data_IF_780901767093
#
_entry.id   IF_780901767093
#
_cell.length_a   1.000
_cell.length_b   1.000
_cell.length_c   1.000
_cell.angle_alpha   90.00
_cell.angle_beta   90.00
_cell.angle_gamma   90.00
#
_symmetry.space_group_name_H-M   'P 1'
#
loop_
_entity.id
_entity.type
_entity.pdbx_description
1 polymer ?
#
# COMPACT_ATOMS: atom_id res chain seq x y z
N UNK A 1 -20.43 21.67 6.00
CA UNK A 1 -18.84 21.51 6.50
C UNK A 1 -17.85 21.24 4.87
N UNK A 2 -16.79 21.22 4.41
CA UNK A 2 -16.05 20.68 3.40
C UNK A 2 -15.72 19.70 4.26
N UNK A 3 -15.64 18.40 3.10
CA UNK A 3 -15.06 17.34 3.79
C UNK A 3 -13.53 17.89 3.40
N UNK A 4 -12.76 16.75 4.27
CA UNK A 4 -11.05 17.65 4.57
C UNK A 4 -10.05 15.82 4.60
N UNK A 5 -9.67 15.21 3.71
CA UNK A 5 -9.25 13.93 4.00
C UNK A 5 -7.77 14.56 4.95
N UNK A 6 -6.92 13.57 5.72
CA UNK A 6 -5.99 13.49 6.29
C UNK A 6 -5.15 12.38 5.65
N UNK A 7 -3.77 12.87 5.13
CA UNK A 7 -2.98 11.69 4.30
C UNK A 7 -1.93 11.72 5.46
N UNK A 8 -1.79 10.84 5.69
CA UNK A 8 -0.25 10.16 6.42
C UNK A 8 0.77 9.44 5.51
N UNK A 9 1.70 10.27 4.93
CA UNK A 9 2.96 9.49 4.17
C UNK A 9 3.73 8.95 5.08
N UNK A 10 3.83 7.50 4.67
CA UNK A 10 5.01 6.72 5.35
C UNK A 10 6.16 6.38 4.39
N UNK A 11 7.66 5.80 5.11
CA UNK A 11 8.23 5.23 4.25
C UNK A 11 7.45 4.47 3.88
N UNK A 12 8.37 3.58 2.93
CA UNK A 12 8.35 2.40 1.83
C UNK A 12 8.96 1.07 2.80
N UNK A 13 8.44 0.11 2.53
CA UNK A 13 8.60 -1.38 3.26
C UNK A 13 9.23 -1.94 1.74
N UNK A 14 10.93 -2.62 2.37
CA UNK A 14 11.59 -3.30 1.28
C UNK A 14 11.82 -2.70 0.08
N UNK A 15 12.54 -0.93 1.05
CA UNK A 15 12.83 0.06 -0.09
C UNK A 15 14.34 -0.56 0.04
N UNK A 16 15.11 -1.42 -1.06
CA UNK A 16 16.79 -1.22 -0.62
C UNK A 16 17.36 -0.08 -0.48
N UNK A 17 17.18 0.62 -1.49
CA UNK A 17 17.75 1.89 -1.59
C UNK A 17 17.60 3.01 -0.89
N UNK A 18 16.89 3.00 0.22
CA UNK A 18 16.75 3.85 1.33
C UNK A 18 18.50 3.25 2.28
N UNK A 19 18.38 1.99 1.85
CA UNK A 19 19.88 1.68 2.73
C UNK A 19 20.94 2.28 2.32
N UNK A 20 21.17 3.14 1.70
CA UNK A 20 21.94 3.95 1.12
C UNK A 20 22.83 5.24 1.36
N UNK A 21 21.49 5.99 1.39
CA UNK A 21 21.71 7.30 1.63
C UNK A 21 21.40 8.07 2.59
N UNK A 22 20.79 7.44 3.97
CA UNK A 22 20.32 8.36 5.14
C UNK A 22 20.21 7.50 6.44
N UNK A 23 20.85 6.70 6.38
CA UNK A 23 21.21 6.27 7.56
C UNK A 23 20.02 4.50 7.71
N UNK A 24 20.82 3.88 8.12
CA UNK A 24 20.12 2.37 8.16
C UNK A 24 18.95 1.99 8.92
N UNK A 25 17.63 2.53 8.07
CA UNK A 25 16.37 1.69 8.89
C UNK A 25 15.91 0.60 7.94
N UNK A 26 15.96 -0.62 8.73
CA UNK A 26 16.09 -1.87 8.58
C UNK A 26 14.13 -1.87 8.60
N UNK A 27 13.94 -2.35 7.64
CA UNK A 27 12.12 -3.16 7.65
C UNK A 27 11.44 -3.21 8.71
N UNK A 28 11.50 -3.52 9.60
CA UNK A 28 11.85 -3.91 11.64
C UNK A 28 11.90 -2.58 11.74
N UNK A 29 12.31 -2.16 11.93
CA UNK A 29 12.45 -0.27 11.92
C UNK A 29 10.79 0.51 11.95
N UNK A 30 11.40 0.84 10.64
CA UNK A 30 10.07 1.14 9.33
C UNK A 30 8.33 0.18 10.61
N UNK A 31 8.54 -0.97 10.67
CA UNK A 31 7.31 -1.73 10.84
C UNK A 31 6.92 -1.53 12.65
N UNK A 32 8.42 -1.62 13.42
CA UNK A 32 7.90 -0.89 14.75
C UNK A 32 7.29 0.39 14.67
N UNK A 33 8.10 1.32 14.03
CA UNK A 33 7.45 2.70 13.51
C UNK A 33 5.78 3.10 13.78
N UNK A 34 5.91 2.00 12.85
CA UNK A 34 4.07 2.23 12.46
C UNK A 34 3.09 1.11 13.24
N UNK A 35 3.59 0.75 14.00
CA UNK A 35 3.21 -0.12 14.79
C UNK A 35 3.16 0.16 16.50
N UNK A 36 4.30 1.49 16.45
CA UNK A 36 3.92 2.62 17.61
C UNK A 36 3.45 3.68 17.45
N UNK A 37 2.59 3.84 16.37
CA UNK A 37 2.20 5.27 15.45
C UNK A 37 0.78 4.29 15.62
N UNK A 38 0.50 3.79 15.44
CA UNK A 38 -1.04 2.70 15.49
C UNK A 38 -1.43 3.00 16.64
N UNK A 39 -0.49 2.26 17.59
CA UNK A 39 -0.67 1.83 19.08
C UNK A 39 -0.71 3.03 20.15
N UNK A 40 0.42 4.29 19.43
CA UNK A 40 -0.31 5.74 20.14
C UNK A 40 -1.16 6.46 19.72
N UNK A 41 -1.42 6.46 18.28
CA UNK A 41 -2.96 7.00 18.11
C UNK A 41 -3.96 6.46 18.73
N UNK A 42 -4.68 6.25 19.99
CA UNK A 42 -5.97 6.04 20.52
C UNK A 42 -6.86 7.08 20.30
N UNK A 43 -6.38 8.54 19.65
CA UNK A 43 -7.37 9.51 19.03
C UNK A 43 -7.29 9.88 17.34
N UNK A 44 -5.98 8.89 16.68
CA UNK A 44 -6.60 8.34 15.01
C UNK A 44 -6.88 7.78 14.71
N UNK A 45 -8.58 8.24 14.13
CA UNK A 45 -8.99 7.30 13.57
C UNK A 45 -8.70 6.89 12.11
N UNK A 46 -8.17 5.78 11.92
CA UNK A 46 -7.75 5.07 10.39
C UNK A 46 -9.13 4.73 10.21
N UNK A 47 -9.50 5.62 8.38
CA UNK A 47 -10.85 4.97 7.18
C UNK A 47 -10.21 4.89 6.61
N UNK A 48 -8.53 4.65 5.79
CA UNK A 48 -8.47 3.94 4.89
C UNK A 48 -7.35 3.81 4.93
N UNK A 49 -6.62 2.47 4.27
CA UNK A 49 -5.19 2.25 3.72
C UNK A 49 -4.88 2.65 2.61
N UNK A 50 -4.08 3.06 2.64
CA UNK A 50 -3.34 3.35 0.81
C UNK A 50 -2.24 2.40 0.46
N UNK A 51 -2.42 1.62 -0.64
CA UNK A 51 -1.42 0.34 -0.75
C UNK A 51 -1.07 0.66 -1.72
N UNK A 52 0.13 1.37 -2.06
CA UNK A 52 1.07 1.41 -3.26
C UNK A 52 1.89 0.27 -3.72
N UNK A 53 1.81 0.23 -5.27
CA UNK A 53 2.74 -0.80 -5.84
C UNK A 53 3.01 -0.27 -7.04
N UNK A 54 4.35 -0.36 -7.67
CA UNK A 54 4.46 -0.15 -8.75
C UNK A 54 3.65 -1.05 -9.81
N UNK A 55 3.25 -0.30 -11.09
CA UNK A 55 2.46 -1.20 -11.85
C UNK A 55 3.47 -2.24 -12.66
N UNK A 56 4.72 -1.84 -12.83
CA UNK A 56 5.75 -2.57 -13.37
C UNK A 56 6.59 -3.62 -12.18
N UNK A 57 6.19 -3.83 -11.08
CA UNK A 57 6.09 -4.42 -10.40
C UNK A 57 5.44 -6.16 -10.34
N UNK A 58 6.04 -6.27 -11.59
CA UNK A 58 5.10 -7.65 -12.26
C UNK A 58 5.52 -9.25 -11.33
N UNK A 59 6.67 -9.16 -10.52
CA UNK A 59 7.83 -9.86 -9.79
C UNK A 59 7.81 -9.54 -8.06
N UNK A 60 6.56 -9.34 -7.84
CA UNK A 60 6.77 -9.29 -5.80
C UNK A 60 7.33 -10.87 -5.22
N UNK A 61 8.82 -10.45 -4.92
CA UNK A 61 9.28 -12.09 -4.24
C UNK A 61 8.57 -12.64 -3.43
N UNK A 62 8.68 -13.48 -2.98
CA UNK A 62 8.14 -14.35 -1.85
C UNK A 62 8.62 -13.90 -1.10
N UNK A 63 10.01 -13.27 -0.40
CA UNK A 63 10.16 -12.27 0.55
C UNK A 63 9.62 -11.04 0.60
N UNK A 64 9.27 -10.22 -0.08
CA UNK A 64 8.53 -9.31 -0.44
C UNK A 64 6.68 -9.35 -0.05
N UNK A 65 6.52 -10.26 -0.29
CA UNK A 65 4.59 -10.82 -0.35
C UNK A 65 4.25 -10.91 1.08
N UNK A 66 5.40 -11.88 1.97
CA UNK A 66 5.43 -11.78 3.45
C UNK A 66 5.53 -11.02 4.33
N UNK A 67 6.44 -10.07 4.01
CA UNK A 67 6.34 -8.62 4.55
C UNK A 67 5.31 -7.17 4.30
N UNK A 68 4.99 -7.76 3.01
CA UNK A 68 3.63 -6.70 3.13
C UNK A 68 2.52 -7.61 3.57
N UNK A 69 2.28 -8.49 3.83
CA UNK A 69 1.14 -9.06 4.25
C UNK A 69 1.44 -9.27 6.07
N UNK A 70 2.49 -9.62 6.69
CA UNK A 70 3.05 -8.99 8.24
C UNK A 70 2.41 -7.73 8.06
N UNK A 71 2.90 -6.59 7.43
CA UNK A 71 2.48 -5.45 7.21
C UNK A 71 0.95 -4.86 7.36
N UNK A 72 0.50 -5.70 6.59
CA UNK A 72 -1.02 -5.47 6.52
C UNK A 72 -1.84 -6.00 7.58
N UNK A 73 -1.33 -6.89 8.40
CA UNK A 73 -1.67 -7.80 9.61
C UNK A 73 -1.49 -7.31 10.86
N UNK A 74 -0.68 -5.85 10.61
CA UNK A 74 -0.37 -4.95 11.57
C UNK A 74 -2.45 -4.08 11.70
N UNK A 75 -2.73 -3.62 11.09
CA UNK A 75 -4.13 -3.26 11.18
C UNK A 75 -5.50 -4.29 11.61
N UNK A 76 -6.20 -3.62 12.47
CA UNK A 76 -7.62 -4.99 12.64
C UNK A 76 -8.15 -5.44 11.18
N UNK A 77 -8.32 -6.16 11.31
CA UNK A 77 -8.92 -7.04 10.61
C UNK A 77 -10.11 -6.51 9.47
N UNK A 78 -11.18 -6.07 10.33
CA UNK A 78 -12.00 -5.14 9.91
C UNK A 78 -11.93 -4.06 8.89
N UNK A 79 -10.31 -3.39 8.67
CA UNK A 79 -10.20 -2.48 8.11
C UNK A 79 -9.67 -3.38 6.87
N UNK A 80 -9.38 -4.60 6.40
CA UNK A 80 -9.06 -4.80 5.24
C UNK A 80 -9.77 -4.03 3.95
N UNK A 81 -11.26 -4.60 4.50
CA UNK A 81 -12.52 -3.62 3.44
C UNK A 81 -11.90 -2.52 2.88
N UNK A 82 -11.22 -1.40 3.80
CA UNK A 82 -10.64 -0.55 3.59
C UNK A 82 -9.27 0.15 2.99
N UNK A 83 -8.68 -1.00 3.02
CA UNK A 83 -7.06 -1.66 2.05
C UNK A 83 -7.43 -0.37 0.44
N UNK A 84 -7.15 0.34 -0.18
CA UNK A 84 -7.40 0.51 -1.35
C UNK A 84 -6.10 0.73 -1.79
N UNK A 85 -5.86 -0.32 -2.48
CA UNK A 85 -4.55 -0.64 -4.04
C UNK A 85 -4.68 0.42 -4.73
N UNK A 86 -3.16 1.06 -5.20
CA UNK A 86 -2.64 1.77 -6.47
C UNK A 86 -1.90 1.22 -6.87
N UNK A 87 -2.11 1.41 -7.88
CA UNK A 87 -0.87 1.05 -8.86
C UNK A 87 -0.20 2.19 -9.53
N UNK A 88 0.84 3.06 -9.53
CA UNK A 88 1.45 3.81 -9.66
C UNK A 88 2.27 3.50 -10.88
N UNK A 89 3.00 4.68 -11.72
CA UNK A 89 3.20 4.71 -13.16
C UNK A 89 2.53 3.46 -13.86
N UNK A 90 1.45 3.80 -14.42
CA UNK A 90 0.13 3.23 -14.76
C UNK A 90 0.90 3.75 -16.12
N UNK A 91 0.73 2.66 -17.07
CA UNK A 91 0.71 2.60 -18.57
C UNK A 91 -0.80 3.27 -19.04
N UNK A 92 -1.42 3.30 -18.44
CA UNK A 92 -2.75 3.84 -18.71
C UNK A 92 -3.70 2.43 -19.46
N UNK A 93 -3.46 1.03 -19.81
CA UNK A 93 -4.22 -0.04 -19.89
C UNK A 93 -5.45 0.37 -19.09
N UNK A 94 -5.27 0.66 -18.21
CA UNK A 94 -6.73 0.22 -17.01
C UNK A 94 -6.84 -1.19 -16.64
N UNK A 95 -5.72 -2.15 -16.91
CA UNK A 95 -5.42 -3.40 -17.01
C UNK A 95 -4.82 -3.52 -15.45
N UNK A 96 -5.21 -4.46 -14.71
CA UNK A 96 -4.67 -4.75 -13.44
C UNK A 96 -3.29 -6.08 -14.19
N UNK A 97 -2.15 -5.99 -13.63
CA UNK A 97 -1.12 -7.29 -14.30
C UNK A 97 -1.09 -8.29 -13.48
N UNK A 98 -1.58 -9.45 -14.54
CA UNK A 98 -1.88 -10.78 -13.66
C UNK A 98 -1.16 -11.46 -12.36
N UNK A 99 0.40 -10.92 -12.21
CA UNK A 99 1.07 -11.14 -10.98
C UNK A 99 0.85 -10.53 -10.33
N UNK A 100 -0.24 -8.85 -10.25
CA UNK A 100 0.00 -8.08 -9.43
C UNK A 100 -1.53 -8.37 -8.95
N UNK A 101 -2.50 -8.99 -9.57
CA UNK A 101 -4.07 -9.44 -9.32
C UNK A 101 -3.85 -10.98 -8.52
N UNK A 102 -2.57 -11.74 -8.62
CA UNK A 102 -2.31 -12.66 -7.82
C UNK A 102 -2.16 -12.69 -6.62
N UNK A 103 -1.03 -11.59 -6.56
CA UNK A 103 -0.88 -11.05 -5.15
C UNK A 103 -1.91 -10.63 -4.49
N UNK A 104 -3.07 -10.02 -5.09
CA UNK A 104 -4.01 -9.16 -4.21
C UNK A 104 -4.69 -10.16 -3.91
N UNK A 105 -4.89 -11.49 -4.85
CA UNK A 105 -5.71 -12.33 -4.47
C UNK A 105 -4.87 -13.17 -3.13
N UNK A 106 -4.20 -13.25 -2.79
CA UNK A 106 -2.87 -14.03 -1.85
C UNK A 106 -2.80 -12.79 -0.96
N UNK A 107 -3.09 -11.60 -0.98
CA UNK A 107 -3.13 -10.60 0.39
C UNK A 107 -4.76 -10.36 0.81
N UNK A 108 -5.13 -11.00 0.42
CA UNK A 108 -7.29 -10.97 1.02
C UNK A 108 -8.08 -9.84 -0.06
N UNK A 109 -7.35 -8.90 -0.59
CA UNK A 109 -7.69 -7.86 -1.27
C UNK A 109 -8.28 -7.72 -2.64
N UNK A 110 -8.11 -9.29 -3.71
CA UNK A 110 -8.69 -8.64 -4.53
C UNK A 110 -10.26 -8.17 -4.77
N UNK A 111 -10.71 -8.10 -4.18
CA UNK A 111 -12.61 -7.63 -4.02
C UNK A 111 -12.44 -5.92 -4.01
N UNK A 112 -11.19 -5.48 -3.37
CA UNK A 112 -10.87 -4.34 -3.39
C UNK A 112 -10.86 -2.95 -4.66
N UNK A 113 -11.04 -2.05 -4.50
CA UNK A 113 -11.21 -1.28 -5.58
C UNK A 113 -9.81 -0.45 -5.84
N UNK A 114 -9.43 -0.47 -7.09
CA UNK A 114 -7.94 -0.62 -7.35
C UNK A 114 -8.07 0.61 -8.07
N UNK A 115 -6.71 1.75 -7.51
CA UNK A 115 -6.88 2.74 -8.59
C UNK A 115 -5.61 3.00 -9.16
N UNK A 116 -5.58 3.99 -10.01
CA UNK A 116 -3.99 3.59 -11.11
C UNK A 116 -3.91 5.15 -11.08
N UNK A 117 -2.27 5.03 -11.09
CA UNK A 117 -1.63 7.30 -10.42
C UNK A 117 -0.87 6.61 -12.03
N UNK A 118 -0.63 7.87 -12.54
CA UNK A 118 0.36 8.55 -13.54
C UNK A 118 0.70 9.45 -13.07
N UNK A 119 1.49 10.36 -13.93
CA UNK A 119 2.44 11.85 -13.72
C UNK A 119 1.55 12.83 -14.11
N UNK A 120 0.23 12.40 -14.35
CA UNK A 120 -0.50 13.54 -14.30
C UNK A 120 -1.90 13.81 -13.74
N UNK A 121 -2.69 12.33 -13.12
CA UNK A 121 -3.65 11.90 -12.67
C UNK A 121 -4.21 10.37 -12.03
N UNK A 122 -4.49 11.11 -10.78
CA UNK A 122 -5.17 9.52 -10.42
C UNK A 122 -6.68 9.35 -10.82
N UNK A 123 -6.66 8.15 -11.74
CA UNK A 123 -8.23 7.34 -11.66
C UNK A 123 -8.84 6.24 -11.48
N UNK A 124 -9.98 6.08 -11.62
CA UNK A 124 -10.43 4.66 -11.71
C UNK A 124 -11.02 3.69 -12.44
N UNK A 125 -11.25 2.42 -12.28
CA UNK A 125 -11.28 1.70 -13.46
C UNK A 125 -12.32 0.85 -13.45
N UNK A 126 -13.11 1.14 -12.55
CA UNK A 126 -14.59 0.42 -12.26
C UNK A 126 -15.72 1.71 -12.84
N UNK A 127 -15.42 1.94 -14.26
CA UNK A 127 -16.13 2.24 -15.36
C UNK A 127 -15.49 2.47 -16.31
N UNK A 128 -15.33 0.77 -16.89
CA UNK A 128 -14.77 1.08 -18.52
C UNK A 128 -15.48 -0.37 -19.12
#
# INVERSE_FOLDING_TARGET
>A
MAYRPIVIDTPGIGSEKFCASFGVQTDAEISEMLSSFLLQSHRVVIHAIGFVLKYSDSRVSLKREAQIKETLAMFPKWMMPNVVPILSSSDGTDTIPPPIRALFKNLGICENKVFFFNSGSLFDVSKG
#
